data_IF_711023700609
#
_entry.id   IF_711023700609
#
_cell.length_a   1.000
_cell.length_b   1.000
_cell.length_c   1.000
_cell.angle_alpha   90.00
_cell.angle_beta   90.00
_cell.angle_gamma   90.00
#
_symmetry.space_group_name_H-M   'P 1'
#
loop_
_entity.id
_entity.type
_entity.pdbx_description
1 polymer ?
#
# COMPACT_ATOMS: atom_id res chain seq x y z
N UNK A 1 0.38 -16.51 16.10
CA UNK A 1 -0.10 -14.97 16.11
C UNK A 1 -0.42 -13.99 15.00
N UNK A 2 -1.72 -13.48 14.95
CA UNK A 2 -2.08 -12.81 13.81
C UNK A 2 -1.33 -11.60 13.36
N UNK A 3 -0.72 -11.22 12.13
CA UNK A 3 0.13 -10.10 11.73
C UNK A 3 -0.85 -9.11 11.71
N UNK A 4 -0.71 -8.07 12.65
CA UNK A 4 -1.28 -6.72 12.24
C UNK A 4 -0.80 -5.56 10.95
N UNK A 5 -1.65 -5.66 10.27
CA UNK A 5 -1.92 -4.84 8.95
C UNK A 5 -2.76 -3.47 9.50
N UNK A 6 -1.58 -2.44 8.56
CA UNK A 6 -2.45 -0.72 8.77
C UNK A 6 -3.47 -1.05 7.27
N UNK A 7 -4.67 -0.48 7.19
CA UNK A 7 -5.35 -0.16 6.17
C UNK A 7 -5.56 1.55 5.44
N UNK A 8 -5.36 2.42 4.99
CA UNK A 8 -5.42 3.41 4.99
C UNK A 8 -5.74 4.13 2.88
N UNK A 9 -6.04 5.56 3.36
CA UNK A 9 -6.22 6.13 1.76
C UNK A 9 -5.68 7.21 1.89
N UNK A 10 -4.04 7.79 1.51
CA UNK A 10 -3.46 8.67 1.26
C UNK A 10 -4.62 9.36 0.07
N UNK A 11 -4.59 8.95 -0.73
CA UNK A 11 -5.09 9.36 -2.40
C UNK A 11 -6.84 10.19 -2.02
N UNK A 12 -7.32 9.69 -3.40
CA UNK A 12 -8.84 10.26 -2.99
C UNK A 12 -9.70 9.15 -2.67
N UNK A 13 -9.93 9.24 -1.46
CA UNK A 13 -11.68 8.99 -0.78
C UNK A 13 -12.01 7.46 -1.72
N UNK A 14 -12.24 6.91 -0.60
CA UNK A 14 -13.26 5.40 -1.29
C UNK A 14 -14.87 6.04 -1.14
N UNK A 15 -15.48 6.38 -2.05
CA UNK A 15 -17.13 6.46 -1.85
C UNK A 15 -17.61 5.51 -0.96
N UNK A 16 -18.48 6.16 0.01
CA UNK A 16 -19.43 4.63 1.33
C UNK A 16 -20.00 3.96 0.63
N UNK A 17 -20.25 3.64 -0.98
CA UNK A 17 -20.99 2.80 -1.33
C UNK A 17 -19.54 1.11 -1.61
N UNK A 18 -18.62 1.70 -1.37
CA UNK A 18 -17.73 0.67 -1.38
C UNK A 18 -17.24 0.48 0.01
N UNK A 19 -18.23 0.22 0.83
CA UNK A 19 -17.78 -0.22 2.61
C UNK A 19 -18.36 -2.08 2.39
N UNK A 20 -19.29 -2.43 1.73
CA UNK A 20 -19.29 -3.92 1.76
C UNK A 20 -17.99 -4.65 0.94
N UNK A 21 -17.24 -3.94 0.06
CA UNK A 21 -16.05 -4.33 -0.73
C UNK A 21 -15.10 -4.05 0.72
N UNK A 22 -14.86 -2.99 0.92
CA UNK A 22 -13.84 -3.05 2.23
C UNK A 22 -14.14 -4.01 3.23
N UNK A 23 -14.90 -4.13 3.58
CA UNK A 23 -15.36 -4.98 4.39
C UNK A 23 -15.39 -6.82 3.84
N UNK A 24 -15.67 -7.08 2.79
CA UNK A 24 -15.05 -8.33 1.96
C UNK A 24 -13.20 -8.28 2.18
N UNK A 25 -12.71 -7.22 1.74
CA UNK A 25 -11.37 -7.12 1.54
C UNK A 25 -10.85 -7.32 3.41
N UNK A 26 -11.05 -7.24 4.55
CA UNK A 26 -10.92 -7.46 5.81
C UNK A 26 -11.24 -9.00 5.80
N UNK A 27 -12.17 -9.21 5.71
CA UNK A 27 -12.60 -11.00 5.92
C UNK A 27 -11.57 -11.61 5.12
N UNK A 28 -11.20 -11.15 4.01
CA UNK A 28 -10.13 -12.04 3.07
C UNK A 28 -8.60 -11.89 3.56
N UNK A 29 -8.42 -11.19 3.92
CA UNK A 29 -7.27 -10.92 4.67
C UNK A 29 -7.24 -11.49 5.71
N UNK A 30 -8.09 -11.38 7.42
CA UNK A 30 -8.43 -12.62 8.39
C UNK A 30 -7.73 -13.95 7.63
N UNK A 31 -8.78 -14.24 6.67
CA UNK A 31 -8.81 -15.33 6.36
C UNK A 31 -7.60 -15.92 5.97
N UNK A 32 -6.42 -15.43 5.56
CA UNK A 32 -5.13 -15.33 5.18
C UNK A 32 -4.52 -15.02 6.29
N UNK A 33 -4.62 -14.37 7.76
CA UNK A 33 -4.23 -14.71 9.31
C UNK A 33 -3.76 -13.25 9.57
N UNK A 34 -3.73 -12.45 8.71
CA UNK A 34 -3.71 -10.94 9.37
C UNK A 34 -5.03 -10.23 9.93
N UNK A 35 -4.46 -9.11 10.58
CA UNK A 35 -5.89 -8.22 11.06
C UNK A 35 -5.35 -7.34 10.50
N UNK A 36 -6.40 -6.80 10.24
CA UNK A 36 -6.59 -5.41 9.49
C UNK A 36 -6.95 -4.17 10.42
N UNK A 37 -5.45 -2.87 10.17
CA UNK A 37 -6.38 -2.29 11.06
C UNK A 37 -6.67 -0.61 10.21
N UNK A 38 -7.97 -0.42 10.43
CA UNK A 38 -8.23 0.58 9.77
C UNK A 38 -8.08 2.29 9.87
N UNK A 39 -7.28 2.60 8.86
CA UNK A 39 -7.46 4.07 9.10
C UNK A 39 -8.94 4.99 9.27
N UNK A 40 -8.59 6.21 9.97
CA UNK A 40 -10.04 6.88 9.78
C UNK A 40 -10.22 7.75 9.19
N UNK A 41 -9.20 7.90 7.66
CA UNK A 41 -9.19 8.61 6.69
C UNK A 41 -9.17 7.74 5.45
N UNK A 42 -10.63 7.11 5.54
CA UNK A 42 -10.88 5.85 3.82
C UNK A 42 -11.85 6.77 3.28
N UNK A 43 -12.74 6.99 4.02
CA UNK A 43 -14.07 7.42 3.12
C UNK A 43 -14.40 8.82 2.83
N UNK A 44 -14.66 9.22 1.67
CA UNK A 44 -15.49 10.40 1.43
C UNK A 44 -16.20 10.76 2.81
N UNK A 45 -15.84 11.93 3.15
CA UNK A 45 -17.01 12.79 4.31
C UNK A 45 -17.72 13.75 3.74
N UNK A 46 -17.99 13.40 2.97
CA UNK A 46 -19.30 14.58 1.91
C UNK A 46 -18.47 15.77 1.54
N UNK A 47 -17.47 16.32 1.39
CA UNK A 47 -16.26 16.94 0.69
C UNK A 47 -16.13 16.53 -0.66
N UNK A 48 -15.92 15.49 -0.67
CA UNK A 48 -14.98 14.95 -1.80
C UNK A 48 -13.37 14.64 -1.14
N UNK A 49 -12.79 14.72 0.11
CA UNK A 49 -12.05 14.13 0.77
C UNK A 49 -12.08 13.47 2.15
N UNK A 50 -11.47 12.72 2.27
CA UNK A 50 -11.47 12.01 3.61
C UNK A 50 -10.64 12.79 4.53
N UNK A 51 -10.27 13.75 4.36
CA UNK A 51 -9.84 14.54 5.25
C UNK A 51 -9.04 15.54 4.61
N UNK A 52 -7.83 16.37 5.14
CA UNK A 52 -7.40 17.29 4.78
C UNK A 52 -5.75 16.20 4.12
N UNK A 53 -4.33 17.07 3.41
CA UNK A 53 -3.33 16.33 3.16
C UNK A 53 -2.73 15.90 4.59
N UNK A 54 -2.67 16.98 6.03
CA UNK A 54 -2.17 16.64 7.42
C UNK A 54 -2.88 16.04 7.99
N UNK A 55 -4.30 15.82 7.68
CA UNK A 55 -5.29 14.86 8.61
C UNK A 55 -4.51 13.11 8.02
N UNK A 56 -4.91 13.04 6.79
CA UNK A 56 -4.29 11.69 6.10
C UNK A 56 -3.15 11.30 6.41
N UNK A 57 -1.85 12.37 6.54
CA UNK A 57 -0.58 12.17 6.78
C UNK A 57 -0.53 11.44 8.49
N UNK A 58 -1.50 12.47 9.44
CA UNK A 58 -1.27 11.89 10.61
C UNK A 58 -1.71 10.54 10.71
N UNK A 59 -2.88 9.93 10.12
CA UNK A 59 -3.79 8.70 9.70
C UNK A 59 -2.47 7.73 9.42
N UNK A 60 -1.99 8.07 8.39
CA UNK A 60 -1.15 7.06 8.09
C UNK A 60 0.60 6.78 9.07
N UNK A 61 0.89 8.06 9.50
CA UNK A 61 1.85 8.14 10.67
C UNK A 61 1.36 7.09 11.92
N UNK A 62 0.13 7.20 12.59
CA UNK A 62 -0.52 6.78 13.46
C UNK A 62 0.11 5.07 13.37
N UNK A 63 0.14 4.67 12.02
CA UNK A 63 -0.23 3.11 11.65
C UNK A 63 1.29 2.95 11.50
N UNK A 64 2.42 3.92 11.23
CA UNK A 64 3.93 3.88 11.31
C UNK A 64 4.05 3.94 12.66
N UNK A 65 3.47 4.14 13.82
CA UNK A 65 3.86 4.24 14.92
C UNK A 65 3.43 3.14 15.90
N UNK A 66 2.11 2.32 15.62
CA UNK A 66 1.88 1.15 16.28
C UNK A 66 2.53 0.51 15.79
N UNK A 67 3.51 -0.33 17.01
CA UNK A 67 4.58 -1.35 16.93
C UNK A 67 3.88 -2.99 16.79
N UNK A 68 2.37 -2.58 16.80
CA UNK A 68 2.39 -4.09 16.62
C UNK A 68 2.38 -4.57 14.20
N UNK A 69 1.74 -2.90 13.91
CA UNK A 69 1.69 -3.23 12.50
C UNK A 69 3.02 -3.63 11.85
N UNK A 70 3.10 -4.51 10.97
CA UNK A 70 3.99 -4.91 9.97
C UNK A 70 4.17 -4.07 8.57
N UNK A 71 3.22 -4.18 8.08
CA UNK A 71 2.66 -3.86 6.56
C UNK A 71 1.47 -2.62 6.30
N UNK A 72 1.74 -1.60 5.85
CA UNK A 72 0.55 -0.80 5.52
C UNK A 72 0.16 -0.99 4.05
N UNK A 73 -0.91 -1.04 3.91
CA UNK A 73 -1.73 -1.14 2.51
C UNK A 73 -2.29 0.39 1.99
N UNK A 74 -2.25 1.08 1.15
CA UNK A 74 -3.03 1.85 0.70
C UNK A 74 -4.14 1.37 -0.21
N UNK A 75 -5.19 1.50 0.10
CA UNK A 75 -6.54 1.23 -0.79
C UNK A 75 -6.93 2.20 -1.78
N UNK A 76 -6.38 3.33 -2.16
CA UNK A 76 -6.64 4.44 -2.59
C UNK A 76 -6.18 4.18 -3.80
N UNK A 77 -6.38 5.44 -4.73
CA UNK A 77 -6.05 5.77 -6.36
C UNK A 77 -6.23 7.42 -6.46
N UNK A 78 -5.53 7.78 -7.52
CA UNK A 78 -6.53 9.56 -7.37
C UNK A 78 -5.40 10.14 -7.91
N UNK A 79 -5.01 11.51 -7.66
CA UNK A 79 -4.69 12.83 -8.09
C UNK A 79 -4.36 12.99 -6.73
N UNK A 80 -4.19 13.10 -5.74
CA UNK A 80 -4.01 13.95 -4.53
C UNK A 80 -2.58 13.06 -3.14
N UNK A 81 -2.29 11.86 -3.54
CA UNK A 81 -1.46 11.41 -3.21
C UNK A 81 -0.28 12.19 -2.35
N UNK A 82 0.28 13.09 -3.33
CA UNK A 82 1.32 14.25 -3.40
C UNK A 82 1.25 15.04 -1.71
N UNK A 83 0.36 15.46 -1.75
CA UNK A 83 -0.74 16.30 -0.51
C UNK A 83 0.51 16.14 0.78
N UNK A 84 0.27 14.64 1.24
CA UNK A 84 0.91 13.57 2.05
C UNK A 84 1.96 13.96 2.07
N UNK A 85 2.87 14.10 1.37
CA UNK A 85 4.47 14.14 1.72
C UNK A 85 4.90 15.10 2.76
N UNK A 86 4.67 16.42 2.77
CA UNK A 86 5.03 17.67 3.59
C UNK A 86 4.92 17.31 4.86
N UNK A 87 4.00 16.33 5.56
CA UNK A 87 3.39 16.42 6.77
C UNK A 87 3.76 15.00 7.13
N UNK A 88 4.60 13.77 6.77
CA UNK A 88 5.08 12.93 6.53
C UNK A 88 6.69 12.75 7.34
N UNK A 89 6.91 12.68 8.76
CA UNK A 89 8.33 11.97 9.02
C UNK A 89 9.13 10.96 8.76
N UNK A 90 10.09 11.11 7.69
CA UNK A 90 10.64 9.94 7.19
C UNK A 90 11.76 9.62 8.21
N UNK A 91 12.06 10.33 9.55
CA UNK A 91 13.13 9.49 10.30
C UNK A 91 12.02 8.49 10.89
N UNK A 92 10.84 8.40 11.51
CA UNK A 92 9.87 7.56 11.93
C UNK A 92 9.62 7.10 10.67
N UNK A 93 9.12 7.03 9.99
CA UNK A 93 9.00 5.73 8.68
C UNK A 93 10.44 4.89 8.85
N UNK A 94 11.79 5.06 8.49
CA UNK A 94 12.77 5.04 8.60
C UNK A 94 13.24 3.56 9.65
N UNK A 95 12.76 4.39 11.11
CA UNK A 95 13.09 3.88 12.46
C UNK A 95 11.83 2.26 11.99
N UNK A 96 10.85 2.24 11.99
CA UNK A 96 9.95 1.39 12.01
C UNK A 96 10.30 0.46 11.63
N UNK A 97 10.92 0.18 10.37
CA UNK A 97 11.46 -0.97 9.07
C UNK A 97 9.57 -1.89 8.33
N UNK A 98 8.96 -0.57 8.53
CA UNK A 98 7.31 -1.63 8.17
C UNK A 98 7.49 -0.71 6.67
N UNK A 99 6.83 -2.12 5.16
CA UNK A 99 6.78 -1.58 4.56
C UNK A 99 5.32 -0.84 3.69
N UNK A 100 5.12 -0.36 2.82
CA UNK A 100 3.81 0.61 2.53
C UNK A 100 4.31 -0.11 1.12
N UNK A 101 2.95 -0.12 1.01
CA UNK A 101 1.99 -1.02 -0.43
C UNK A 101 1.16 0.20 -0.88
N UNK A 102 1.07 0.02 -2.07
CA UNK A 102 0.32 1.75 -2.70
C UNK A 102 0.70 1.05 -4.66
N UNK A 103 -0.20 2.10 -5.12
CA UNK A 103 -0.46 1.88 -6.53
C UNK A 103 -0.89 2.91 -7.37
N UNK A 104 -0.67 3.12 -8.61
CA UNK A 104 -1.34 4.27 -9.60
C UNK A 104 -0.40 5.39 -8.69
N UNK A 105 -2.05 6.46 -8.24
CA UNK A 105 -1.13 8.07 -7.64
C UNK A 105 -0.15 7.60 -6.45
N UNK A 106 -0.75 6.64 -5.72
CA UNK A 106 0.55 6.16 -4.39
C UNK A 106 2.17 5.80 -4.53
N UNK A 107 2.74 5.58 -6.13
CA UNK A 107 3.87 5.86 -6.71
C UNK A 107 4.41 6.92 -5.81
N UNK A 108 4.00 8.32 -5.95
CA UNK A 108 4.50 9.16 -5.12
C UNK A 108 4.93 8.82 -3.54
N UNK A 109 4.00 8.36 -2.98
CA UNK A 109 4.60 7.70 -1.34
C UNK A 109 5.69 6.72 -1.56
N UNK A 110 5.27 5.59 -2.43
CA UNK A 110 6.43 4.49 -2.52
C UNK A 110 7.84 4.83 -2.89
N UNK A 111 7.22 5.69 -4.24
CA UNK A 111 9.10 5.85 -3.99
C UNK A 111 9.75 6.93 -3.00
N UNK A 112 8.77 8.09 -2.62
CA UNK A 112 9.88 8.73 -1.33
C UNK A 112 9.71 8.06 -0.26
N UNK A 113 9.08 7.22 0.18
CA UNK A 113 9.44 5.61 1.42
C UNK A 113 10.79 5.24 1.07
N UNK A 114 10.59 5.11 -0.47
CA UNK A 114 12.27 3.95 -0.86
C UNK A 114 13.37 5.11 -0.43
N UNK A 115 13.41 5.96 -1.30
CA UNK A 115 14.20 7.01 -1.42
C UNK A 115 14.66 7.89 -0.36
N UNK A 116 13.89 7.87 0.84
CA UNK A 116 13.96 8.92 1.52
C UNK A 116 15.09 7.96 2.81
N UNK A 117 14.05 6.45 2.72
CA UNK A 117 14.28 5.90 4.22
C UNK A 117 15.38 4.61 4.12
N UNK A 118 15.46 4.38 2.77
CA UNK A 118 16.21 2.81 2.42
C UNK A 118 15.07 1.67 2.37
N UNK A 119 13.68 1.85 3.50
CA UNK A 119 12.57 1.09 3.39
C UNK A 119 12.26 0.98 2.93
N UNK A 120 11.89 -0.87 2.27
CA UNK A 120 11.33 -1.65 1.42
C UNK A 120 9.62 -0.98 0.64
N UNK A 121 9.55 -0.80 -0.27
CA UNK A 121 7.65 -0.26 -0.42
C UNK A 121 7.85 -0.97 -1.76
N UNK A 122 6.28 -1.26 -1.85
CA UNK A 122 5.69 -2.17 -2.82
C UNK A 122 4.56 -1.44 -3.65
N UNK A 123 5.02 -1.87 -4.86
CA UNK A 123 3.99 -1.40 -5.87
C UNK A 123 2.76 -2.05 -6.41
N UNK A 124 1.72 -2.38 -5.51
CA UNK A 124 0.60 -3.31 -5.04
C UNK A 124 -0.26 -2.44 -4.83
N UNK A 125 -1.37 -2.72 -5.20
CA UNK A 125 -3.17 -2.61 -4.86
C UNK A 125 -3.51 -3.85 -4.48
N UNK A 126 -4.22 -4.07 -3.01
CA UNK A 126 -4.55 -4.66 -2.23
C UNK A 126 -5.46 -5.11 -2.42
N UNK A 127 -6.52 -4.37 -2.88
CA UNK A 127 -8.18 -4.48 -3.36
C UNK A 127 -7.93 -5.42 -4.96
N UNK A 128 -7.06 -5.68 -5.59
CA UNK A 128 -6.59 -6.78 -6.60
C UNK A 128 -7.33 -8.37 -5.71
N UNK A 129 -7.16 -8.43 -4.14
CA UNK A 129 -7.75 -9.92 -3.68
C UNK A 129 -9.64 -10.01 -4.16
N UNK A 130 -10.31 -9.01 -4.70
CA UNK A 130 -11.44 -8.65 -4.52
C UNK A 130 -12.19 -8.82 -6.53
N UNK A 131 -10.71 -8.63 -7.04
CA UNK A 131 -11.64 -8.48 -8.64
C UNK A 131 -11.04 -9.46 -9.27
N UNK A 132 -11.42 -9.88 -10.99
CA UNK A 132 -11.15 -10.88 -11.46
C UNK A 132 -9.66 -11.15 -11.05
N UNK A 133 -9.88 -12.65 -11.80
CA UNK A 133 -8.62 -13.68 -10.91
C UNK A 133 -8.02 -13.39 -9.20
N UNK A 134 -8.78 -13.37 -8.34
CA UNK A 134 -8.78 -12.69 -7.28
C UNK A 134 -8.16 -14.31 -6.30
N UNK A 135 -8.16 -15.37 -6.97
CA UNK A 135 -7.81 -16.63 -6.35
C UNK A 135 -6.43 -16.76 -6.31
N UNK A 136 -5.90 -16.50 -7.70
CA UNK A 136 -4.92 -16.42 -8.32
C UNK A 136 -3.98 -15.33 -7.27
N UNK A 137 -4.00 -14.02 -7.46
CA UNK A 137 -3.76 -13.33 -6.53
C UNK A 137 -3.32 -13.48 -5.11
N UNK A 138 -5.13 -14.05 -4.30
CA UNK A 138 -4.67 -14.86 -2.63
C UNK A 138 -3.80 -15.24 -3.00
N UNK A 139 -3.89 -16.25 -3.99
CA UNK A 139 -2.37 -17.56 -3.76
C UNK A 139 -1.20 -16.83 -3.81
N UNK A 140 -0.94 -15.47 -5.00
CA UNK A 140 0.64 -15.30 -4.87
C UNK A 140 0.53 -14.25 -3.85
N UNK A 141 -0.41 -13.73 -2.87
CA UNK A 141 -0.44 -12.66 -2.23
C UNK A 141 0.38 -13.42 -0.82
N UNK A 142 -0.37 -15.13 -0.37
CA UNK A 142 0.11 -15.39 0.45
C UNK A 142 1.31 -15.66 0.56
N UNK A 143 1.90 -16.53 -0.86
CA UNK A 143 3.17 -16.65 -1.18
C UNK A 143 4.36 -15.98 -0.79
N UNK A 144 3.95 -14.54 -1.23
CA UNK A 144 4.88 -13.28 -0.73
C UNK A 144 5.17 -13.16 0.31
N UNK A 145 4.32 -13.54 1.74
CA UNK A 145 4.49 -13.64 2.75
C UNK A 145 5.06 -14.65 3.18
N UNK A 146 4.57 -15.44 2.72
CA UNK A 146 5.37 -17.55 3.22
C UNK A 146 6.86 -17.60 2.75
N UNK A 147 7.36 -16.96 1.65
CA UNK A 147 8.52 -16.89 0.70
C UNK A 147 8.04 -18.38 -0.04
N UNK A 148 7.21 -18.48 -0.63
CA UNK A 148 6.96 -19.36 -1.49
C UNK A 148 6.88 -18.83 -3.04
N UNK A 149 7.29 -19.42 -4.27
CA UNK A 149 7.25 -19.32 -5.32
C UNK A 149 6.18 -20.20 -6.00
N UNK A 150 5.26 -19.49 -6.94
CA UNK A 150 5.40 -18.02 -7.33
C UNK A 150 4.52 -17.38 -6.35
N UNK A 151 5.10 -16.52 -6.25
CA UNK A 151 4.39 -15.01 -5.68
C UNK A 151 4.26 -13.91 -6.37
N UNK A 152 3.88 -12.45 -5.75
CA UNK A 152 3.58 -11.47 -6.49
C UNK A 152 5.47 -10.40 -6.40
N UNK A 153 6.14 -11.17 -6.45
CA UNK A 153 7.48 -10.79 -6.40
C UNK A 153 8.11 -11.21 -7.69
N UNK A 154 7.80 -12.54 -8.13
CA UNK A 154 8.02 -13.51 -9.32
C UNK A 154 7.36 -12.93 -10.73
N UNK A 155 7.82 -11.79 -11.26
CA UNK A 155 7.87 -11.48 -12.55
C UNK A 155 8.27 -12.00 -13.77
N UNK A 156 7.64 -12.72 -14.67
CA UNK A 156 8.04 -13.28 -15.76
C UNK A 156 8.44 -11.90 -16.72
N UNK A 157 9.75 -12.42 -16.86
CA UNK A 157 10.39 -11.06 -18.05
C UNK A 157 11.30 -11.64 -18.80
N UNK A 158 11.65 -10.86 -19.68
CA UNK A 158 12.29 -10.68 -21.50
C UNK A 158 13.07 -9.94 -21.34
N UNK A 159 14.84 -9.99 -21.49
CA UNK A 159 15.52 -9.44 -21.20
C UNK A 159 16.18 -8.93 -23.07
N UNK A 160 15.45 -7.74 -22.99
CA UNK A 160 15.49 -7.00 -24.80
C UNK A 160 17.20 -6.70 -24.95
N UNK A 161 17.91 -6.15 -23.65
CA UNK A 161 19.28 -6.02 -23.91
C UNK A 161 20.03 -6.73 -22.41
N UNK A 162 20.99 -7.41 -22.59
CA UNK A 162 21.68 -8.32 -21.61
C UNK A 162 21.40 -9.31 -21.27
N UNK A 163 21.41 -9.62 -19.80
CA UNK A 163 21.08 -11.16 -19.78
C UNK A 163 20.99 -10.91 -17.97
N UNK A 164 21.27 -10.07 -17.53
CA UNK A 164 20.83 -9.38 -16.01
C UNK A 164 20.76 -8.45 -15.53
N UNK A 165 20.29 -8.05 -14.47
CA UNK A 165 19.69 -6.32 -13.63
C UNK A 165 19.97 -6.56 -12.57
N UNK A 166 20.56 -6.16 -11.47
CA UNK A 166 20.76 -5.65 -10.11
C UNK A 166 20.89 -4.30 -9.84
N UNK A 167 20.14 -3.87 -8.83
CA UNK A 167 19.86 -2.19 -8.17
C UNK A 167 18.54 -2.46 -7.28
N UNK A 168 18.46 -0.68 -6.66
CA UNK A 168 17.47 -0.56 -6.23
C UNK A 168 16.17 -0.45 -7.45
N UNK A 169 15.13 -0.65 -7.47
CA UNK A 169 13.91 -0.28 -8.31
C UNK A 169 13.15 0.98 -7.77
N UNK A 170 13.30 1.75 -8.60
CA UNK A 170 11.99 3.39 -8.29
C UNK A 170 11.52 3.17 -9.92
N UNK A 171 9.49 3.19 -9.33
CA UNK A 171 8.94 3.14 -10.72
C UNK A 171 7.73 3.56 -9.70
N UNK A 172 6.59 3.44 -11.14
CA UNK A 172 5.26 3.10 -10.91
C UNK A 172 4.30 3.95 -12.06
N UNK A 173 3.38 4.54 -11.80
CA UNK A 173 2.76 5.18 -12.52
C UNK A 173 3.14 6.25 -12.90
N UNK A 174 3.93 6.55 -14.57
CA UNK A 174 4.62 7.78 -14.88
C UNK A 174 4.26 8.64 -14.96
N UNK A 175 3.09 9.45 -14.51
CA UNK A 175 2.05 10.70 -14.61
C UNK A 175 2.59 11.20 -13.00
N UNK A 176 3.36 10.65 -12.23
CA UNK A 176 3.59 10.91 -10.87
C UNK A 176 5.29 11.30 -10.70
N UNK A 177 5.67 11.04 -12.07
CA UNK A 177 7.12 11.46 -12.05
C UNK A 177 6.92 12.63 -12.96
N UNK A 178 6.42 13.07 -13.55
CA UNK A 178 6.01 14.96 -14.44
C UNK A 178 5.96 15.61 -13.59
#
# INVERSE_FOLDING_TARGET
MSHKIGITACSNPMHPSFSADLARLCQILRELGFDPVLSPCLYDNGSGFSGTGAERADALMNLYCDPEITDIFDVSGGDMANEVLPYLDFSVIAASGKRFWGYSDLTTIVNAVTTATGNESMLYQVRNLLYDHSAEQITLFQNAFSGQSPSLFDLPCTFLQGDHMEGVMIGGNIRCFL
#
